data_IF_253027036791
#
_entry.id   IF_253027036791
#
_cell.length_a   1.000
_cell.length_b   1.000
_cell.length_c   1.000
_cell.angle_alpha   90.00
_cell.angle_beta   90.00
_cell.angle_gamma   90.00
#
_symmetry.space_group_name_H-M   'P 1'
#
loop_
_entity.id
_entity.type
_entity.pdbx_description
1 polymer ?
#
# COMPACT_ATOMS: atom_id res chain seq x y z
N UNK A 1 28.99 -69.36 27.75
CA UNK A 1 29.28 -68.45 28.28
C UNK A 1 28.39 -66.96 27.99
N UNK A 2 27.44 -66.87 28.61
CA UNK A 2 26.74 -66.08 28.73
C UNK A 2 27.32 -64.19 28.99
N UNK A 3 27.22 -63.29 28.15
CA UNK A 3 27.12 -62.01 28.26
C UNK A 3 26.58 -61.24 29.20
N UNK A 4 26.70 -61.38 30.27
CA UNK A 4 25.23 -60.14 31.02
C UNK A 4 25.63 -58.83 30.81
N UNK A 5 24.62 -58.30 30.41
CA UNK A 5 25.11 -56.86 29.99
C UNK A 5 24.45 -56.02 31.02
N UNK A 6 25.28 -55.15 32.04
CA UNK A 6 25.04 -54.76 32.60
C UNK A 6 23.41 -53.40 32.39
N UNK A 7 22.19 -53.61 33.37
CA UNK A 7 21.14 -53.13 33.21
C UNK A 7 21.41 -51.19 33.21
N UNK A 8 22.28 -50.69 33.61
CA UNK A 8 22.52 -49.20 33.97
C UNK A 8 22.89 -48.80 32.66
N UNK A 9 23.34 -50.07 31.83
CA UNK A 9 24.13 -49.09 30.46
C UNK A 9 23.07 -49.31 29.67
N UNK A 10 21.76 -49.95 29.45
CA UNK A 10 21.37 -49.89 28.68
C UNK A 10 19.98 -48.14 29.07
N UNK A 11 19.69 -48.68 30.42
CA UNK A 11 19.12 -47.29 31.31
C UNK A 11 19.89 -45.36 30.42
N UNK A 12 21.16 -45.60 30.30
CA UNK A 12 22.05 -44.48 30.07
C UNK A 12 21.79 -44.42 28.44
N UNK A 13 21.93 -45.08 27.73
CA UNK A 13 21.59 -44.86 26.16
C UNK A 13 19.98 -44.79 25.53
N UNK A 14 19.35 -44.65 26.43
CA UNK A 14 17.66 -44.44 26.13
C UNK A 14 17.73 -43.46 26.44
N UNK A 15 18.39 -42.66 27.90
CA UNK A 15 18.25 -41.41 28.17
C UNK A 15 18.60 -40.58 27.15
N UNK A 16 19.78 -40.85 26.22
CA UNK A 16 20.78 -40.02 25.95
C UNK A 16 19.64 -39.81 24.32
N UNK A 17 18.63 -41.16 24.52
CA UNK A 17 17.84 -40.36 22.66
C UNK A 17 16.85 -39.60 23.22
N UNK A 18 16.35 -39.15 24.47
CA UNK A 18 15.59 -38.61 24.69
C UNK A 18 15.66 -36.97 24.98
N UNK A 19 17.29 -37.11 25.20
CA UNK A 19 17.65 -35.42 25.09
C UNK A 19 17.92 -34.92 23.80
N UNK A 20 18.28 -35.76 22.80
CA UNK A 20 18.34 -35.25 21.63
C UNK A 20 17.47 -34.67 20.78
N UNK A 21 16.13 -35.41 21.15
CA UNK A 21 14.89 -34.79 20.75
C UNK A 21 14.41 -33.50 20.51
N UNK A 22 14.82 -33.05 22.10
CA UNK A 22 14.17 -32.15 22.66
C UNK A 22 14.50 -30.75 21.91
N UNK A 23 16.24 -30.72 21.44
CA UNK A 23 17.09 -29.65 20.95
C UNK A 23 16.11 -29.58 19.19
N UNK A 24 16.29 -30.55 19.01
CA UNK A 24 15.58 -30.75 17.36
C UNK A 24 14.51 -30.19 16.97
N UNK A 25 13.31 -30.60 17.98
CA UNK A 25 11.94 -29.73 18.15
C UNK A 25 12.37 -28.43 18.26
N UNK A 26 13.27 -28.16 19.55
CA UNK A 26 13.30 -26.37 19.64
C UNK A 26 13.83 -25.25 18.31
N UNK A 27 14.96 -26.04 17.66
CA UNK A 27 14.89 -25.76 16.38
C UNK A 27 13.72 -25.47 15.52
N UNK A 28 13.46 -26.64 15.22
CA UNK A 28 11.89 -26.85 14.25
C UNK A 28 10.95 -25.87 14.38
N UNK A 29 10.64 -25.69 15.51
CA UNK A 29 9.66 -24.43 16.40
C UNK A 29 10.09 -23.01 15.28
N UNK A 30 11.63 -22.85 16.02
CA UNK A 30 11.96 -21.36 15.47
C UNK A 30 12.29 -21.15 14.26
N UNK A 31 12.56 -21.84 13.60
CA UNK A 31 12.31 -22.31 11.73
C UNK A 31 10.80 -21.90 11.43
N UNK A 32 9.67 -22.94 11.65
CA UNK A 32 8.81 -22.23 11.69
C UNK A 32 8.21 -20.96 11.60
N UNK A 33 8.58 -20.40 12.62
CA UNK A 33 7.97 -19.21 13.22
C UNK A 33 8.67 -18.02 12.40
N UNK A 34 9.91 -18.04 11.65
CA UNK A 34 10.87 -17.28 10.77
C UNK A 34 10.02 -17.45 9.50
N UNK A 35 9.55 -18.55 9.11
CA UNK A 35 9.17 -18.72 7.70
C UNK A 35 7.66 -18.13 7.55
N UNK A 36 6.73 -18.07 8.79
CA UNK A 36 5.99 -17.44 8.85
C UNK A 36 5.50 -15.79 9.09
N UNK A 37 6.27 -15.56 9.54
CA UNK A 37 7.37 -13.80 9.42
C UNK A 37 7.28 -13.35 7.95
N UNK A 38 7.88 -13.92 7.14
CA UNK A 38 8.19 -13.66 5.40
C UNK A 38 7.00 -13.56 4.69
N UNK A 39 6.01 -13.72 4.86
CA UNK A 39 5.02 -13.93 3.84
C UNK A 39 3.65 -13.44 3.31
N UNK A 40 3.37 -12.47 4.22
CA UNK A 40 2.00 -11.13 3.59
C UNK A 40 2.55 -10.13 3.88
N UNK A 41 3.38 -9.77 2.47
CA UNK A 41 4.13 -8.28 2.21
C UNK A 41 2.73 -7.98 1.23
N UNK A 42 1.49 -7.71 2.20
CA UNK A 42 -0.16 -7.38 1.02
C UNK A 42 0.35 -6.40 0.25
N UNK A 43 0.27 -6.38 -0.80
CA UNK A 43 0.43 -5.27 -1.57
C UNK A 43 -0.76 -4.38 -1.38
N UNK A 44 -1.03 -3.54 -1.00
CA UNK A 44 -1.85 -2.38 -0.51
C UNK A 44 -2.42 -1.92 -1.47
N UNK A 45 -3.49 -1.14 -1.98
CA UNK A 45 -3.79 -0.47 -3.24
C UNK A 45 -3.24 0.76 -2.84
N UNK A 46 -2.73 1.56 -3.99
CA UNK A 46 -1.40 3.18 -3.14
C UNK A 46 -1.90 3.92 -4.32
N UNK A 47 -1.79 5.03 -4.07
CA UNK A 47 -1.98 6.68 -4.79
C UNK A 47 -1.51 7.42 -3.97
N UNK A 48 -1.29 8.22 -4.51
CA UNK A 48 -0.66 9.88 -4.47
C UNK A 48 -0.92 11.33 -5.68
N UNK A 49 -1.29 12.10 -4.86
CA UNK A 49 -1.24 13.48 -5.36
C UNK A 49 -0.33 14.26 -4.70
N UNK A 50 0.20 14.79 -5.77
CA UNK A 50 1.29 16.33 -5.39
C UNK A 50 0.44 17.55 -5.95
N UNK A 51 0.63 18.58 -5.65
CA UNK A 51 0.06 20.00 -6.15
C UNK A 51 1.09 21.14 -6.05
N UNK A 52 1.02 22.27 -6.62
CA UNK A 52 1.78 23.47 -6.60
C UNK A 52 0.87 24.05 -6.34
N UNK A 53 0.64 24.94 -5.57
CA UNK A 53 -0.51 25.68 -5.55
C UNK A 53 -0.25 27.13 -6.22
N UNK A 54 0.96 27.61 -6.03
CA UNK A 54 1.20 28.31 -6.86
C UNK A 54 1.01 28.52 -8.33
N UNK A 55 1.01 27.23 -8.57
CA UNK A 55 1.06 27.25 -10.53
C UNK A 55 -0.79 27.03 -10.95
N UNK A 56 -0.85 26.14 -9.89
CA UNK A 56 -1.99 25.26 -10.29
C UNK A 56 -1.74 24.02 -10.87
N UNK A 57 -0.31 23.35 -11.10
CA UNK A 57 0.27 22.25 -11.86
C UNK A 57 0.11 21.08 -10.53
N UNK A 58 -0.31 19.72 -11.18
CA UNK A 58 -0.90 18.50 -10.07
C UNK A 58 -0.30 17.14 -10.87
N UNK A 59 0.38 16.00 -10.22
CA UNK A 59 0.29 14.67 -10.55
C UNK A 59 0.08 14.19 -9.85
N UNK A 60 -0.83 12.49 -10.28
CA UNK A 60 -1.45 11.33 -9.72
C UNK A 60 -0.41 10.43 -10.18
N UNK A 61 -0.06 9.60 -9.59
CA UNK A 61 0.35 8.53 -9.38
C UNK A 61 -0.65 7.40 -8.98
N UNK A 62 -1.28 6.06 -9.17
CA UNK A 62 -1.73 4.94 -8.54
C UNK A 62 -1.40 3.89 -9.31
N UNK A 63 -1.41 3.15 -8.39
CA UNK A 63 -1.30 1.61 -8.66
C UNK A 63 -2.70 0.82 -8.78
N UNK A 64 -2.83 0.34 -10.64
CA UNK A 64 -3.67 -0.57 -11.09
C UNK A 64 -3.83 -1.45 -10.97
N UNK A 65 -2.70 -2.45 -10.36
CA UNK A 65 -2.12 -3.65 -10.64
C UNK A 65 -2.14 -4.02 -12.21
N UNK A 66 -1.59 -3.23 -13.15
CA UNK A 66 -1.24 -3.81 -14.32
C UNK A 66 -0.31 -3.34 -14.81
N UNK A 67 0.80 -3.29 -13.85
CA UNK A 67 2.19 -2.60 -14.08
C UNK A 67 2.72 -3.40 -13.07
N UNK A 68 3.95 -3.43 -13.45
CA UNK A 68 4.68 -3.73 -11.55
C UNK A 68 4.67 -3.17 -10.46
N UNK A 69 3.97 -3.38 -9.27
CA UNK A 69 3.48 -3.21 -8.54
C UNK A 69 4.33 -1.97 -8.08
N UNK A 70 3.90 -0.92 -7.99
CA UNK A 70 4.74 0.36 -7.13
C UNK A 70 4.44 0.08 -5.65
N UNK A 71 5.97 0.86 -4.66
CA UNK A 71 6.14 1.36 -3.52
C UNK A 71 5.15 2.23 -3.07
N UNK A 72 4.23 2.48 -1.64
CA UNK A 72 4.27 3.91 -1.60
C UNK A 72 5.14 4.85 -1.62
N UNK A 73 6.31 4.51 -1.68
CA UNK A 73 7.59 5.75 -1.84
C UNK A 73 7.55 5.88 -3.34
N UNK A 74 7.82 4.94 -4.31
CA UNK A 74 7.76 4.95 -5.92
C UNK A 74 6.10 5.69 -6.46
N UNK A 75 5.29 5.61 -6.01
CA UNK A 75 3.92 5.95 -6.11
C UNK A 75 3.76 7.53 -5.73
N UNK A 76 4.58 8.29 -4.78
CA UNK A 76 4.81 9.22 -4.23
C UNK A 76 5.85 10.09 -4.93
N UNK A 77 7.16 9.20 -5.39
CA UNK A 77 7.87 9.78 -6.56
C UNK A 77 7.50 10.08 -7.95
N UNK A 78 6.78 9.00 -8.29
CA UNK A 78 6.08 8.99 -9.67
C UNK A 78 4.50 10.33 -9.23
N UNK A 79 4.22 10.92 -8.92
CA UNK A 79 3.07 11.79 -8.35
C UNK A 79 4.01 12.84 -8.53
N UNK A 80 5.15 13.28 -7.35
CA UNK A 80 5.80 14.30 -7.50
C UNK A 80 6.50 14.50 -8.95
N UNK A 81 7.07 13.57 -9.47
CA UNK A 81 7.96 13.98 -10.90
C UNK A 81 6.43 14.37 -12.21
N UNK A 82 5.42 13.87 -11.67
CA UNK A 82 4.62 14.61 -12.95
C UNK A 82 3.97 15.67 -12.64
N UNK A 83 3.91 16.26 -11.06
CA UNK A 83 3.80 17.31 -10.67
C UNK A 83 4.73 18.48 -11.09
N UNK A 84 5.97 17.95 -10.99
CA UNK A 84 7.31 18.85 -11.52
C UNK A 84 7.45 18.68 -13.16
N UNK A 85 7.52 17.62 -13.98
CA UNK A 85 7.07 17.56 -15.28
C UNK A 85 6.46 18.65 -15.74
N UNK A 86 5.06 19.31 -15.17
CA UNK A 86 4.55 20.04 -15.98
C UNK A 86 4.41 21.37 -15.20
N UNK A 87 5.69 21.57 -14.92
CA UNK A 87 6.04 23.02 -14.74
C UNK A 87 5.52 23.58 -13.21
N UNK A 88 4.75 22.55 -12.31
CA UNK A 88 4.99 23.02 -10.37
C UNK A 88 6.13 22.96 -9.89
N UNK A 89 6.09 24.21 -9.34
CA UNK A 89 7.94 24.65 -9.32
C UNK A 89 7.88 24.05 -7.42
N UNK A 90 7.13 24.50 -6.32
CA UNK A 90 6.72 23.76 -5.03
C UNK A 90 5.81 22.88 -4.88
N UNK A 91 5.59 21.68 -5.30
CA UNK A 91 4.85 20.60 -5.43
C UNK A 91 5.10 19.98 -4.24
N UNK A 92 3.91 19.71 -3.56
CA UNK A 92 3.13 19.93 -2.18
C UNK A 92 2.81 18.36 -1.93
N UNK A 93 2.67 17.21 -1.38
CA UNK A 93 1.68 15.98 -1.29
C UNK A 93 0.66 16.76 -0.52
N UNK A 94 -0.41 16.33 -1.78
CA UNK A 94 -1.88 16.94 -1.21
C UNK A 94 -2.39 15.93 -0.34
N UNK A 95 -2.24 14.51 -1.20
CA UNK A 95 -3.32 13.43 -0.56
C UNK A 95 -2.17 12.21 -1.00
N UNK A 96 -2.58 11.44 0.41
CA UNK A 96 -2.16 9.56 -0.24
C UNK A 96 -3.01 8.77 0.23
N UNK A 97 -3.03 7.49 0.22
CA UNK A 97 -3.72 6.60 0.52
C UNK A 97 -3.19 5.17 -0.15
N UNK A 98 -2.97 4.29 1.17
CA UNK A 98 -3.33 2.72 1.02
C UNK A 98 -4.60 2.09 0.72
N UNK A 99 -5.78 2.70 0.60
CA UNK A 99 -6.94 2.03 0.88
C UNK A 99 -7.77 1.90 -1.09
N UNK A 100 -8.00 0.85 -1.21
CA UNK A 100 -8.98 1.00 -1.99
C UNK A 100 -10.30 1.72 -2.49
N UNK A 101 -10.82 1.54 -3.71
CA UNK A 101 -11.87 2.45 -4.09
C UNK A 101 -11.43 3.32 -5.20
N UNK A 102 -12.51 4.34 -5.66
CA UNK A 102 -12.58 5.14 -6.48
C UNK A 102 -12.06 6.83 -5.92
N UNK A 103 -11.17 7.19 -6.28
CA UNK A 103 -10.69 8.38 -6.06
C UNK A 103 -10.95 9.79 -7.19
N UNK A 104 -11.20 10.91 -7.06
CA UNK A 104 -11.30 11.80 -8.12
C UNK A 104 -10.86 13.17 -7.62
N UNK A 105 -10.15 13.36 -8.20
CA UNK A 105 -9.24 15.03 -8.12
C UNK A 105 -10.22 16.29 -8.67
N UNK A 106 -10.34 16.98 -7.95
CA UNK A 106 -10.85 18.27 -8.42
C UNK A 106 -10.20 19.92 -8.40
N UNK A 107 -10.00 20.34 -9.40
CA UNK A 107 -9.47 21.40 -9.44
C UNK A 107 -9.79 22.32 -9.95
N UNK A 108 -10.08 23.90 -9.27
CA UNK A 108 -10.33 25.25 -10.10
C UNK A 108 -9.64 26.48 -9.53
N UNK A 109 -9.56 27.38 -10.13
CA UNK A 109 -9.10 28.72 -9.69
C UNK A 109 -8.17 29.69 -10.63
N UNK A 110 -7.70 30.85 -10.54
CA UNK A 110 -6.81 31.63 -10.96
C UNK A 110 -6.09 31.71 -10.75
N UNK A 111 -4.96 32.23 -11.35
CA UNK A 111 -3.72 32.65 -11.44
C UNK A 111 -3.22 32.51 -9.93
N UNK A 112 -2.52 32.07 -9.29
CA UNK A 112 -2.37 32.11 -7.87
C UNK A 112 -3.02 31.68 -6.43
N UNK A 113 -4.57 31.27 -6.83
CA UNK A 113 -5.43 30.90 -6.12
C UNK A 113 -6.60 29.96 -6.34
N UNK A 114 -5.29 28.61 -6.49
CA UNK A 114 -6.35 27.48 -6.42
C UNK A 114 -6.85 26.51 -5.60
N UNK A 115 -8.01 26.53 -5.75
CA UNK A 115 -8.61 25.13 -5.00
C UNK A 115 -8.42 23.96 -5.60
N UNK A 116 -8.21 22.87 -4.31
CA UNK A 116 -7.88 21.03 -4.98
C UNK A 116 -9.15 20.59 -3.65
N UNK A 117 -9.46 19.25 -4.41
CA UNK A 117 -10.23 18.78 -3.88
C UNK A 117 -10.11 17.30 -3.75
N UNK A 118 -10.31 16.12 -3.16
CA UNK A 118 -10.10 15.05 -3.37
C UNK A 118 -11.83 14.27 -2.73
N UNK A 119 -12.43 13.64 -3.26
CA UNK A 119 -13.80 12.73 -3.37
C UNK A 119 -12.89 12.08 -3.70
N UNK A 120 -13.18 10.48 -2.75
CA UNK A 120 -13.60 9.07 -2.34
C UNK A 120 -14.46 8.72 -2.35
N UNK A 121 -14.97 7.62 -3.09
CA UNK A 121 -16.27 6.56 -3.20
C UNK A 121 -15.44 5.35 -3.01
N UNK A 122 -16.25 3.68 -2.50
CA UNK A 122 -15.93 2.76 -2.66
C UNK A 122 -17.09 1.69 -3.34
N UNK A 123 -18.27 2.98 -3.82
CA UNK A 123 -18.90 2.38 -4.88
C UNK A 123 -18.75 2.46 -5.81
N UNK A 124 -18.79 3.92 -6.13
CA UNK A 124 -18.38 4.34 -7.87
C UNK A 124 -18.11 5.61 -8.47
N UNK A 125 -17.02 5.61 -9.28
CA UNK A 125 -16.54 7.16 -10.10
C UNK A 125 -17.16 7.82 -9.47
N UNK A 126 -18.79 8.14 -10.10
CA UNK A 126 -19.45 9.19 -10.02
C UNK A 126 -19.95 10.16 -8.80
N UNK A 127 -19.93 8.68 -7.97
CA UNK A 127 -20.05 9.39 -6.40
C UNK A 127 -18.69 9.51 -5.80
N UNK A 128 -17.36 9.50 -6.39
CA UNK A 128 -16.33 9.43 -5.88
C UNK A 128 -16.08 11.38 -6.83
N UNK A 129 -16.26 11.45 -7.83
CA UNK A 129 -16.40 12.65 -8.44
C UNK A 129 -17.36 13.71 -8.14
N UNK A 130 -18.77 13.24 -7.52
CA UNK A 130 -19.38 13.88 -6.90
C UNK A 130 -19.05 14.31 -5.15
N UNK A 131 -18.38 13.86 -4.80
CA UNK A 131 -17.63 13.73 -3.48
C UNK A 131 -16.48 14.78 -3.30
N UNK A 132 -15.94 15.07 -4.73
CA UNK A 132 -14.55 15.88 -5.26
C UNK A 132 -15.15 17.28 -5.42
N UNK A 133 -16.31 17.34 -6.47
CA UNK A 133 -16.75 18.24 -6.11
C UNK A 133 -17.52 19.43 -4.90
N UNK A 134 -18.47 18.72 -4.30
CA UNK A 134 -18.50 18.80 -2.81
C UNK A 134 -17.76 19.35 -2.09
N UNK A 135 -16.35 18.80 -2.09
CA UNK A 135 -15.38 19.24 -0.93
C UNK A 135 -14.78 20.47 -1.65
N UNK A 136 -14.37 20.57 -2.95
CA UNK A 136 -14.36 21.44 -4.15
C UNK A 136 -15.28 22.82 -3.58
N UNK A 137 -16.53 23.31 -3.76
CA UNK A 137 -17.68 23.90 -3.65
C UNK A 137 -17.24 24.64 -1.90
N UNK A 138 -17.25 23.22 -0.96
CA UNK A 138 -17.02 24.02 0.79
C UNK A 138 -16.56 24.58 0.87
N UNK A 139 -14.73 24.53 0.12
CA UNK A 139 -13.44 25.10 -0.11
C UNK A 139 -13.56 26.39 -0.36
N UNK A 140 -14.84 26.78 -0.88
CA UNK A 140 -15.03 28.32 -1.56
C UNK A 140 -14.54 28.11 -3.13
N UNK A 141 -14.67 27.30 -3.95
CA UNK A 141 -14.12 26.75 -4.74
C UNK A 141 -15.56 27.21 -6.07
N UNK A 142 -15.11 27.86 -7.33
CA UNK A 142 -16.38 28.26 -8.36
C UNK A 142 -16.37 27.65 -9.90
N UNK A 143 -16.97 26.75 -10.12
CA UNK A 143 -16.88 25.89 -11.02
C UNK A 143 -17.65 26.71 -12.35
N UNK A 144 -16.05 26.90 -13.04
CA UNK A 144 -15.96 27.61 -14.41
C UNK A 144 -15.07 27.08 -15.49
N UNK A 145 -15.29 27.92 -16.15
CA UNK A 145 -14.31 27.19 -17.89
C UNK A 145 -13.17 27.02 -17.58
N UNK A 146 -12.16 25.78 -17.45
CA UNK A 146 -10.83 25.73 -16.98
C UNK A 146 -10.78 25.18 -15.58
N UNK A 147 -11.66 24.59 -14.98
CA UNK A 147 -11.78 23.56 -14.04
C UNK A 147 -10.94 22.40 -14.55
N UNK A 148 -10.22 21.45 -13.48
CA UNK A 148 -9.57 19.99 -14.02
C UNK A 148 -10.20 19.00 -12.80
N UNK A 149 -10.42 17.77 -13.91
CA UNK A 149 -10.97 16.82 -12.94
C UNK A 149 -10.08 15.53 -13.38
N UNK A 150 -10.07 14.68 -13.15
CA UNK A 150 -9.35 13.67 -13.03
C UNK A 150 -9.85 12.14 -11.96
N UNK A 151 -10.49 11.16 -12.34
CA UNK A 151 -10.35 10.14 -11.58
C UNK A 151 -9.90 8.96 -11.94
N UNK A 152 -9.45 8.24 -11.31
CA UNK A 152 -9.02 6.60 -10.93
C UNK A 152 -9.58 5.73 -9.96
N UNK A 153 -9.51 4.57 -10.32
CA UNK A 153 -9.84 3.21 -9.54
C UNK A 153 -8.19 2.39 -8.69
N UNK A 154 -8.20 2.25 -7.77
CA UNK A 154 -7.29 1.37 -6.80
C UNK A 154 -8.04 -0.02 -6.53
N UNK A 155 -7.90 -0.83 -7.84
CA UNK A 155 -8.81 -1.97 -7.06
C UNK A 155 -8.34 -3.25 -6.19
N UNK A 156 -7.24 -2.98 -5.95
CA UNK A 156 -7.10 -4.33 -5.01
C UNK A 156 -6.92 -4.36 -3.51
N UNK A 157 -7.56 -4.88 -2.63
CA UNK A 157 -7.02 -5.58 -1.61
C UNK A 157 -6.15 -6.91 -2.20
N UNK A 158 -4.94 -6.91 -1.34
CA UNK A 158 -4.92 -8.28 -1.16
C UNK A 158 -5.28 -9.37 -0.43
N UNK A 159 -6.28 -9.67 -1.07
CA UNK A 159 -6.30 -11.40 -0.97
C UNK A 159 -5.29 -11.79 -2.33
N UNK A 160 -4.00 -12.45 -2.18
CA UNK A 160 -3.92 -13.60 -2.91
C UNK A 160 -4.76 -14.79 -3.33
N UNK A 161 -5.38 -14.57 -4.50
CA UNK A 161 -5.76 -16.02 -5.14
C UNK A 161 -4.79 -16.96 -4.63
N UNK A 162 -5.39 -18.16 -3.86
CA UNK A 162 -4.55 -19.56 -3.68
C UNK A 162 -4.57 -19.89 -5.07
N UNK A 163 -3.57 -20.34 -5.49
CA UNK A 163 -3.42 -20.91 -6.81
C UNK A 163 -4.17 -22.37 -6.06
N UNK A 164 -4.76 -22.89 -6.02
CA UNK A 164 -5.43 -24.19 -5.86
C UNK A 164 -4.55 -24.84 -6.91
#
# INVERSE_FOLDING_TARGET
MIHSYSPVLIANHQIQKLKMNRHLFVCFKLTILLVVLVQHRDVQAQSAVYICKETGRWGVAWDDGNAPRMSMEQTKKEALKRCTDWGGKDCQLFFSTTNKGWYSFFQGGEKGKYVFAIGKSLVSEKESMKNAMDDYLQKGGIIQPGCETSSWHTPKDAITKKKN
#
